data_IF_974115575233
#
_entry.id   IF_974115575233
#
_cell.length_a   1.000
_cell.length_b   1.000
_cell.length_c   1.000
_cell.angle_alpha   90.00
_cell.angle_beta   90.00
_cell.angle_gamma   90.00
#
_symmetry.space_group_name_H-M   'P 1'
#
loop_
_entity.id
_entity.type
_entity.pdbx_description
1 polymer ?
#
# COMPACT_ATOMS: atom_id res chain seq x y z
N UNK A 1 -11.47 21.11 -0.45
CA UNK A 1 -11.97 20.48 0.31
C UNK A 1 -13.11 19.47 0.12
N UNK A 2 -12.75 18.32 0.84
CA UNK A 2 -14.06 17.50 0.32
C UNK A 2 -15.03 17.91 1.72
N UNK A 3 -16.05 18.39 1.08
CA UNK A 3 -17.32 19.16 1.91
C UNK A 3 -17.76 17.43 2.22
N UNK A 4 -18.23 17.97 3.44
CA UNK A 4 -19.11 16.43 4.81
C UNK A 4 -17.62 15.80 5.21
N UNK A 5 -16.31 15.88 4.94
CA UNK A 5 -15.48 14.94 5.59
C UNK A 5 -14.93 15.20 6.73
N UNK A 6 -15.15 15.30 8.12
CA UNK A 6 -14.63 15.05 8.78
C UNK A 6 -13.58 14.83 9.38
N UNK A 7 -12.78 15.39 10.87
CA UNK A 7 -11.57 14.74 11.81
C UNK A 7 -11.79 13.49 11.79
N UNK A 8 -12.85 12.93 12.34
CA UNK A 8 -13.22 11.65 12.79
C UNK A 8 -13.47 10.70 11.82
N UNK A 9 -13.53 11.48 10.38
CA UNK A 9 -13.99 10.50 9.11
C UNK A 9 -11.98 9.83 9.07
N UNK A 10 -11.57 10.68 8.87
CA UNK A 10 -9.59 10.88 8.85
C UNK A 10 -9.14 10.17 10.21
N UNK A 11 -9.46 9.95 10.92
CA UNK A 11 -8.76 8.49 11.84
C UNK A 11 -9.78 7.45 11.52
N UNK A 12 -11.27 6.96 11.70
CA UNK A 12 -11.83 6.44 11.80
C UNK A 12 -11.21 5.49 10.79
N UNK A 13 -11.26 5.72 9.10
CA UNK A 13 -11.09 5.16 7.83
C UNK A 13 -9.33 4.99 7.70
N UNK A 14 -8.45 4.82 8.39
CA UNK A 14 -7.02 4.18 8.89
C UNK A 14 -7.56 2.93 9.95
N UNK A 15 -7.98 3.19 11.05
CA UNK A 15 -8.36 2.48 11.77
C UNK A 15 -9.17 0.80 11.26
N UNK A 16 -10.28 1.41 10.14
CA UNK A 16 -10.80 0.40 9.62
C UNK A 16 -9.67 -0.21 8.51
N UNK A 17 -8.72 0.12 8.23
CA UNK A 17 -7.68 -0.29 7.05
C UNK A 17 -6.91 -1.25 7.71
N UNK A 18 -6.30 -0.78 9.06
CA UNK A 18 -5.49 -1.44 9.99
C UNK A 18 -6.28 -2.92 10.79
N UNK A 19 -7.99 -3.31 11.04
CA UNK A 19 -8.45 -3.90 11.61
C UNK A 19 -8.67 -4.98 10.19
N UNK A 20 -9.18 -4.53 8.98
CA UNK A 20 -9.12 -5.56 8.11
C UNK A 20 -7.76 -5.92 7.54
N UNK A 21 -6.74 -5.26 7.85
CA UNK A 21 -5.75 -6.07 7.44
C UNK A 21 -5.15 -6.95 8.19
N UNK A 22 -5.56 -6.45 9.36
CA UNK A 22 -5.01 -7.50 10.74
C UNK A 22 -6.02 -8.88 10.66
N UNK A 23 -6.92 -9.32 9.96
CA UNK A 23 -7.84 -10.14 9.54
C UNK A 23 -7.94 -11.14 8.48
N UNK A 24 -7.44 -10.64 7.25
CA UNK A 24 -6.96 -10.81 5.73
C UNK A 24 -5.83 -11.35 5.50
N UNK A 25 -5.61 -12.61 4.92
CA UNK A 25 -4.40 -12.85 4.30
C UNK A 25 -3.68 -11.84 2.96
N UNK A 26 -2.31 -11.64 3.62
CA UNK A 26 -1.75 -10.70 2.89
C UNK A 26 -1.85 -9.35 3.14
N UNK A 27 -2.66 -9.35 4.41
CA UNK A 27 -2.94 -7.93 5.06
C UNK A 27 -4.05 -6.39 3.26
N UNK A 28 -4.53 -7.36 2.74
CA UNK A 28 -5.13 -6.97 1.30
C UNK A 28 -6.42 -6.62 1.80
N UNK A 29 -7.28 -6.58 2.95
CA UNK A 29 -8.68 -6.46 2.74
C UNK A 29 -9.06 -4.61 3.50
N UNK A 30 -7.72 -4.16 3.90
CA UNK A 30 -7.37 -3.12 4.25
C UNK A 30 -7.83 -2.01 3.78
N UNK A 31 -7.38 -2.21 1.94
CA UNK A 31 -7.71 -1.03 0.77
C UNK A 31 -8.95 -0.89 0.43
N UNK A 32 -9.71 -1.83 0.59
CA UNK A 32 -11.03 -2.31 0.16
C UNK A 32 -12.04 -1.76 1.21
N UNK A 33 -11.72 -1.86 2.15
CA UNK A 33 -12.72 -1.74 3.25
C UNK A 33 -12.49 -0.28 3.43
N UNK A 34 -11.27 0.67 3.77
CA UNK A 34 -11.29 2.15 3.32
C UNK A 34 -12.05 2.47 2.01
N UNK A 35 -11.57 1.91 0.86
CA UNK A 35 -12.57 2.71 -0.13
C UNK A 35 -13.94 2.16 0.24
N UNK A 36 -14.53 1.34 0.71
CA UNK A 36 -15.85 1.57 1.15
C UNK A 36 -16.38 2.26 2.25
N UNK A 37 -15.37 2.73 3.17
CA UNK A 37 -16.13 3.71 3.99
C UNK A 37 -15.77 5.15 3.78
N UNK A 38 -14.72 5.11 2.95
CA UNK A 38 -14.75 6.70 2.63
C UNK A 38 -16.03 6.88 1.16
N UNK A 39 -16.54 6.15 0.52
CA UNK A 39 -17.89 5.99 -0.37
C UNK A 39 -18.99 6.05 0.82
N UNK A 40 -19.01 5.43 1.99
CA UNK A 40 -19.98 5.67 2.86
C UNK A 40 -20.28 7.52 3.45
N UNK A 41 -18.96 7.84 3.26
CA UNK A 41 -18.80 9.26 4.01
C UNK A 41 -19.25 10.37 2.55
N UNK A 42 -19.46 9.83 1.66
CA UNK A 42 -20.56 10.64 0.69
C UNK A 42 -19.25 11.11 -0.62
N UNK A 43 -17.82 10.10 -0.50
CA UNK A 43 -16.74 10.55 -1.39
C UNK A 43 -17.04 9.96 -2.60
N UNK A 44 -17.03 10.31 -3.43
CA UNK A 44 -16.99 9.76 -5.17
C UNK A 44 -16.20 8.92 -5.45
N UNK A 45 -16.55 7.38 -5.72
CA UNK A 45 -15.95 6.16 -5.84
C UNK A 45 -14.46 6.67 -6.69
N UNK A 46 -14.64 7.12 -7.89
CA UNK A 46 -13.07 7.38 -8.93
C UNK A 46 -12.21 8.03 -7.57
N UNK A 47 -12.80 9.65 -7.15
CA UNK A 47 -12.11 10.17 -6.34
C UNK A 47 -11.59 9.61 -4.93
N UNK A 48 -11.89 8.51 -4.33
CA UNK A 48 -11.65 7.78 -3.52
C UNK A 48 -10.60 6.58 -3.85
N UNK A 49 -10.83 5.91 -4.79
CA UNK A 49 -9.62 5.27 -5.67
C UNK A 49 -8.06 5.97 -5.79
N UNK A 50 -8.55 7.16 -5.98
CA UNK A 50 -7.03 7.90 -6.63
C UNK A 50 -6.54 8.28 -5.57
N UNK A 51 -7.18 8.79 -3.93
CA UNK A 51 -6.07 9.20 -3.36
C UNK A 51 -6.07 7.91 -2.67
N UNK A 52 -6.25 6.68 -2.31
CA UNK A 52 -5.93 5.68 -1.87
C UNK A 52 -4.94 5.15 -2.68
N UNK A 53 -4.99 4.48 -4.10
CA UNK A 53 -4.00 4.24 -4.51
C UNK A 53 -2.73 5.26 -4.70
N UNK A 54 -2.91 6.74 -4.76
CA UNK A 54 -1.45 7.78 -4.45
C UNK A 54 -0.90 6.98 -3.36
N UNK A 55 -1.90 6.93 -1.93
CA UNK A 55 -1.09 6.88 -0.48
C UNK A 55 -0.88 5.79 -0.49
N UNK A 56 -1.54 4.21 -1.45
CA UNK A 56 -0.66 3.07 -1.95
C UNK A 56 0.94 2.78 -1.91
N UNK A 57 0.72 4.01 -3.39
CA UNK A 57 2.39 4.29 -4.17
C UNK A 57 3.11 4.82 -3.60
N UNK A 58 2.62 5.75 -2.47
CA UNK A 58 4.06 6.57 -1.68
C UNK A 58 4.31 5.48 -0.74
N UNK A 59 3.64 4.78 0.32
CA UNK A 59 3.68 3.77 0.96
C UNK A 59 4.54 2.69 0.24
N UNK A 60 4.22 2.06 -0.91
CA UNK A 60 5.26 1.16 -1.34
C UNK A 60 6.66 1.89 -1.83
N UNK A 61 6.30 3.02 -2.37
CA UNK A 61 7.85 3.43 -2.42
C UNK A 61 8.23 4.09 -1.12
N UNK A 62 8.34 4.33 -0.53
CA UNK A 62 8.83 4.26 1.28
C UNK A 62 9.44 2.82 1.91
N UNK A 63 8.69 2.22 1.80
CA UNK A 63 9.12 1.02 2.32
C UNK A 63 10.09 0.70 1.58
N UNK A 64 10.47 1.03 0.31
CA UNK A 64 11.60 -0.09 -1.13
C UNK A 64 12.53 1.25 -0.31
N UNK A 65 12.51 2.05 -0.21
CA UNK A 65 13.42 3.40 0.31
C UNK A 65 14.20 2.87 1.76
N UNK A 66 12.99 2.71 2.35
CA UNK A 66 13.45 1.81 3.77
C UNK A 66 14.53 1.01 3.62
N UNK A 67 13.65 -0.40 2.99
CA UNK A 67 14.54 -1.32 2.58
C UNK A 67 15.97 -1.14 1.95
N UNK A 68 16.33 -0.32 1.02
CA UNK A 68 17.75 0.20 0.69
C UNK A 68 18.54 0.77 1.73
N UNK A 69 17.41 1.15 2.62
CA UNK A 69 18.56 1.95 3.41
C UNK A 69 19.20 1.00 4.80
N UNK A 70 18.25 -0.11 4.93
CA UNK A 70 18.19 -1.31 5.97
C UNK A 70 19.30 -2.16 5.15
N UNK A 71 19.21 -2.17 4.39
CA UNK A 71 20.48 -3.26 3.66
C UNK A 71 21.29 -2.59 2.99
N UNK A 72 21.92 -1.06 2.94
CA UNK A 72 23.03 -0.60 3.28
C UNK A 72 23.59 -1.10 4.60
N UNK A 73 22.59 -1.04 5.73
CA UNK A 73 23.46 -0.75 7.01
C UNK A 73 23.64 -2.52 7.75
N UNK A 74 22.62 -3.70 7.00
CA UNK A 74 22.86 -4.95 7.42
C UNK A 74 23.08 -5.95 6.72
N UNK A 75 23.70 -5.11 5.77
CA UNK A 75 23.64 -6.36 4.55
C UNK A 75 25.10 -7.34 4.95
N UNK A 76 26.13 -7.41 5.54
CA UNK A 76 27.36 -8.05 5.86
C UNK A 76 26.81 -8.64 6.81
N UNK A 77 25.84 -8.25 7.93
CA UNK A 77 25.02 -8.94 8.95
C UNK A 77 24.55 -10.20 8.20
N UNK A 78 23.64 -9.48 7.42
CA UNK A 78 22.88 -10.84 6.69
C UNK A 78 23.70 -11.35 5.84
N UNK A 79 24.14 -11.31 4.81
CA UNK A 79 25.45 -12.10 3.80
C UNK A 79 25.97 -12.92 4.74
N UNK A 80 26.63 -13.08 6.40
CA UNK A 80 27.83 -13.37 6.52
C UNK A 80 26.53 -14.90 7.99
N UNK A 81 25.69 -14.59 8.06
CA UNK A 81 24.58 -15.30 9.47
C UNK A 81 23.24 -15.48 8.67
N UNK A 82 22.97 -15.09 7.60
CA UNK A 82 21.33 -15.17 6.75
C UNK A 82 21.82 -15.61 5.88
N UNK A 83 22.08 -15.85 5.45
CA UNK A 83 22.47 -15.95 3.11
C UNK A 83 21.14 -16.89 2.60
N UNK A 84 20.30 -17.50 2.93
CA UNK A 84 19.19 -18.26 2.66
C UNK A 84 18.11 -17.13 2.78
N UNK A 85 17.95 -16.44 4.16
CA UNK A 85 17.48 -15.18 3.93
C UNK A 85 17.37 -14.17 2.60
N UNK A 86 18.49 -13.63 2.66
CA UNK A 86 19.00 -13.18 1.43
C UNK A 86 18.42 -13.41 -0.09
N UNK A 87 17.86 -14.34 -0.09
CA UNK A 87 17.11 -14.68 -1.06
C UNK A 87 15.97 -14.30 -1.19
N UNK A 88 14.86 -14.82 0.31
CA UNK A 88 13.90 -13.58 0.31
C UNK A 88 13.43 -12.34 -0.51
N UNK A 89 14.76 -11.87 0.69
CA UNK A 89 14.80 -10.68 0.43
C UNK A 89 14.96 -9.86 -0.51
N UNK A 90 15.53 -10.40 -1.31
CA UNK A 90 15.52 -10.39 -3.14
C UNK A 90 14.23 -10.25 -3.63
N UNK A 91 13.85 -10.99 -3.45
CA UNK A 91 12.54 -11.61 -3.94
C UNK A 91 11.37 -10.29 -3.75
N UNK A 92 11.59 -10.23 -2.31
CA UNK A 92 10.27 -9.21 -1.89
C UNK A 92 10.37 -7.68 -2.40
N UNK A 93 11.71 -7.84 -2.24
CA UNK A 93 12.37 -6.24 -3.22
C UNK A 93 11.44 -6.19 -4.08
N UNK A 94 12.30 -7.42 -5.34
CA UNK A 94 11.54 -7.02 -6.96
C UNK A 94 10.01 -7.56 -6.85
N UNK A 95 8.88 -7.93 -6.11
CA UNK A 95 7.79 -7.90 -6.01
C UNK A 95 7.20 -6.86 -5.75
N UNK A 96 7.88 -6.09 -4.58
CA UNK A 96 7.71 -4.59 -4.22
C UNK A 96 7.84 -3.58 -5.09
N UNK A 97 8.96 -4.07 -6.07
CA UNK A 97 9.27 -3.08 -7.32
C UNK A 97 8.42 -3.15 -8.41
N UNK A 98 7.31 -4.15 -8.35
CA UNK A 98 6.77 -5.13 -9.90
C UNK A 98 5.30 -4.27 -9.66
N UNK A 99 4.98 -4.51 -8.14
CA UNK A 99 4.03 -3.98 -7.52
C UNK A 99 4.14 -2.21 -7.55
N UNK A 100 5.02 -1.45 -7.30
CA UNK A 100 4.81 -0.04 -7.59
C UNK A 100 4.86 0.15 -8.99
N UNK A 101 5.66 -0.37 -10.15
CA UNK A 101 5.55 -0.18 -11.26
C UNK A 101 4.28 -0.46 -11.79
N UNK A 102 3.55 -1.34 -11.42
CA UNK A 102 2.16 -1.88 -12.20
C UNK A 102 0.73 -0.29 -11.67
N UNK A 103 1.06 -0.31 -10.41
CA UNK A 103 0.32 1.01 -9.44
C UNK A 103 0.19 2.22 -10.72
N UNK A 104 1.74 2.59 -10.79
CA UNK A 104 1.92 3.69 -11.42
C UNK A 104 1.39 3.68 -13.13
N UNK A 105 1.46 2.75 -13.72
CA UNK A 105 0.52 2.19 -14.95
C UNK A 105 -0.97 2.15 -14.62
N UNK A 106 -1.45 1.79 -13.79
CA UNK A 106 -2.78 2.25 -13.69
C UNK A 106 -3.06 3.47 -13.31
N UNK A 107 -2.50 4.36 -12.45
CA UNK A 107 -2.53 5.72 -12.22
C UNK A 107 -2.28 6.59 -13.21
N UNK A 108 -1.58 6.33 -14.25
CA UNK A 108 -0.95 7.42 -15.40
C UNK A 108 -0.92 7.25 -16.50
N UNK A 109 -1.24 5.59 -16.67
CA UNK A 109 -1.29 5.40 -17.85
C UNK A 109 -3.02 4.48 -18.57
N UNK A 110 -3.65 5.74 -18.74
CA UNK A 110 -5.22 5.73 -18.60
C UNK A 110 -5.96 4.61 -19.60
N UNK A 111 -4.99 3.92 -21.08
CA UNK A 111 -5.42 3.04 -22.04
C UNK A 111 -4.73 1.70 -21.40
N UNK A 112 -4.02 1.67 -20.79
CA UNK A 112 -3.82 0.27 -19.76
C UNK A 112 -4.51 -0.13 -18.94
N UNK A 113 -4.85 0.70 -18.12
CA UNK A 113 -6.11 0.93 -17.41
C UNK A 113 -7.75 0.06 -17.51
N UNK A 114 -7.80 1.04 -19.07
CA UNK A 114 -9.20 0.51 -19.48
C UNK A 114 -8.89 -0.90 -19.78
N UNK A 115 -7.51 -1.47 -20.73
CA UNK A 115 -7.51 -2.87 -21.39
C UNK A 115 -7.57 -3.60 -20.06
N UNK A 116 -6.70 -3.28 -19.11
CA UNK A 116 -7.29 -4.23 -17.78
C UNK A 116 -7.91 -4.75 -17.54
N UNK A 117 -9.20 -3.48 -17.75
CA UNK A 117 -10.56 -3.42 -16.58
C UNK A 117 -11.34 -4.22 -17.77
N UNK A 118 -11.45 -4.32 -18.45
CA UNK A 118 -12.08 -4.64 -19.74
C UNK A 118 -11.62 -6.37 -19.91
N UNK A 119 -10.45 -6.39 -19.61
CA UNK A 119 -9.72 -8.19 -19.76
C UNK A 119 -10.33 -8.89 -18.01
N UNK A 120 -10.33 -8.14 -17.28
CA UNK A 120 -11.12 -8.49 -16.26
C UNK A 120 -12.85 -8.52 -16.63
N UNK A 121 -13.33 -7.45 -17.10
CA UNK A 121 -14.80 -8.01 -17.44
C UNK A 121 -14.73 -9.08 -17.91
N UNK A 122 -14.17 -10.00 -19.30
CA UNK A 122 -14.53 -10.35 -20.12
C UNK A 122 -15.29 -12.06 -19.36
N UNK A 123 -14.90 -12.46 -18.58
CA UNK A 123 -15.47 -13.49 -17.98
C UNK A 123 -16.67 -13.32 -17.46
N UNK A 124 -17.09 -12.27 -16.81
CA UNK A 124 -18.79 -11.46 -16.45
C UNK A 124 -19.62 -11.92 -17.93
N UNK A 125 -18.73 -12.04 -19.23
CA UNK A 125 -19.82 -11.90 -19.92
C UNK A 125 -20.53 -12.97 -20.51
N UNK A 126 -20.46 -13.95 -19.62
CA UNK A 126 -20.41 -15.61 -19.99
C UNK A 126 -21.69 -15.59 -18.38
N UNK A 127 -21.87 -14.91 -17.34
CA UNK A 127 -22.55 -14.91 -16.40
C UNK A 127 -23.75 -13.97 -16.02
N UNK A 128 -23.52 -12.85 -16.99
CA UNK A 128 -24.36 -11.89 -16.70
C UNK A 128 -25.04 -11.48 -17.92
N UNK A 129 -26.83 -10.98 -17.79
CA UNK A 129 -26.97 -10.79 -18.91
C UNK A 129 -26.98 -9.56 -19.98
N UNK A 130 -26.47 -9.16 -21.23
CA UNK A 130 -26.13 -8.32 -21.95
C UNK A 130 -26.15 -7.15 -21.38
N UNK A 131 -27.74 -6.54 -21.11
CA UNK A 131 -28.64 -5.38 -20.81
C UNK A 131 -27.29 -5.23 -19.07
N UNK A 132 -27.49 -5.91 -18.45
CA UNK A 132 -26.72 -5.30 -17.24
C UNK A 132 -25.16 -5.66 -17.19
N UNK A 133 -24.93 -6.22 -18.12
CA UNK A 133 -23.05 -6.31 -18.71
C UNK A 133 -22.83 -4.81 -19.17
N UNK A 134 -23.24 -4.48 -20.47
CA UNK A 134 -23.10 -3.39 -21.07
C UNK A 134 -23.55 -1.89 -19.69
N UNK A 135 -24.41 -1.70 -18.79
CA UNK A 135 -24.18 -1.08 -18.00
C UNK A 135 -23.12 -0.64 -17.05
N UNK A 136 -22.87 -1.89 -16.41
CA UNK A 136 -21.30 -2.31 -15.75
C UNK A 136 -20.55 -1.51 -16.00
N UNK A 137 -20.37 -1.78 -17.87
CA UNK A 137 -18.94 -1.39 -18.21
C UNK A 137 -19.02 0.00 -18.59
N UNK A 138 -20.14 0.65 -18.76
CA UNK A 138 -20.30 2.29 -18.91
C UNK A 138 -20.19 3.39 -17.67
N UNK A 139 -20.51 2.44 -16.69
CA UNK A 139 -20.08 3.06 -15.38
C UNK A 139 -18.73 2.46 -14.61
N UNK A 140 -18.34 1.78 -15.43
CA UNK A 140 -16.74 1.30 -14.96
C UNK A 140 -15.89 2.53 -16.14
N UNK A 141 -16.25 2.36 -16.65
CA UNK A 141 -15.36 3.41 -17.97
C UNK A 141 -15.50 4.79 -17.52
N UNK A 142 -16.67 5.22 -16.87
CA UNK A 142 -16.99 6.94 -16.03
C UNK A 142 -16.48 6.64 -15.19
N UNK A 143 -16.43 5.70 -14.33
CA UNK A 143 -15.81 5.90 -13.06
C UNK A 143 -13.75 5.95 -13.21
N UNK A 144 -13.18 4.89 -14.17
CA UNK A 144 -11.96 5.13 -14.68
C UNK A 144 -11.68 6.46 -15.06
N UNK A 145 -12.59 6.76 -15.77
CA UNK A 145 -11.91 8.51 -16.29
C UNK A 145 -12.14 9.20 -15.49
N UNK A 146 -13.21 9.62 -14.49
CA UNK A 146 -12.73 10.10 -13.02
C UNK A 146 -11.40 9.84 -12.42
N UNK A 147 -11.11 8.74 -12.14
CA UNK A 147 -9.92 7.91 -11.62
C UNK A 147 -8.76 8.64 -12.29
N UNK A 148 -8.62 8.83 -13.42
CA UNK A 148 -7.79 9.12 -14.34
C UNK A 148 -7.40 10.48 -13.86
N UNK A 149 -8.54 11.24 -13.77
CA UNK A 149 -8.74 12.84 -14.15
C UNK A 149 -7.99 13.36 -12.57
N UNK A 150 -8.72 12.33 -11.60
CA UNK A 150 -8.35 13.10 -10.04
C UNK A 150 -6.90 12.58 -9.66
N UNK A 151 -6.11 11.05 -10.12
CA UNK A 151 -4.58 11.00 -10.10
C UNK A 151 -4.05 12.29 -10.86
N UNK A 152 -4.41 12.31 -11.72
CA UNK A 152 -3.29 13.87 -12.78
C UNK A 152 -3.80 14.94 -11.71
N UNK A 153 -5.00 15.03 -11.13
CA UNK A 153 -4.69 16.44 -10.25
C UNK A 153 -4.12 16.21 -9.30
N UNK A 154 -3.77 15.03 -8.55
CA UNK A 154 -3.53 14.85 -7.19
C UNK A 154 -1.91 15.03 -7.08
N UNK A 155 -1.17 14.68 -8.57
CA UNK A 155 0.02 14.10 -9.26
C UNK A 155 0.80 15.95 -8.95
N UNK A 156 -0.38 16.73 -9.06
CA UNK A 156 -0.21 18.38 -9.45
C UNK A 156 0.33 18.97 -7.98
N UNK A 157 -0.20 18.57 -7.27
CA UNK A 157 -0.74 18.74 -5.53
C UNK A 157 0.45 18.53 -4.74
N UNK A 158 2.32 18.87 -5.44
CA UNK A 158 3.41 18.41 -4.57
C UNK A 158 3.45 18.78 -3.28
N UNK A 159 3.38 19.71 -2.43
CA UNK A 159 3.48 20.26 -1.48
C UNK A 159 2.72 19.05 -0.43
N UNK A 160 1.50 19.15 -0.86
CA UNK A 160 0.46 17.66 -0.16
C UNK A 160 1.32 16.52 -0.28
N UNK A 161 1.77 15.85 -1.30
CA UNK A 161 2.67 14.76 -1.48
C UNK A 161 3.92 14.57 -0.41
N UNK A 162 4.17 15.82 -0.60
CA UNK A 162 5.91 15.89 0.49
C UNK A 162 5.25 15.60 1.82
N UNK A 163 4.01 16.09 2.13
CA UNK A 163 3.45 16.06 3.60
C UNK A 163 3.11 14.58 3.63
N UNK A 164 2.16 14.02 2.95
CA UNK A 164 2.00 12.62 2.40
C UNK A 164 3.35 11.85 2.88
N UNK A 165 4.43 12.04 1.86
CA UNK A 165 5.55 11.58 2.01
C UNK A 165 6.15 11.24 3.40
N UNK A 166 6.67 12.01 4.36
CA UNK A 166 6.70 13.11 5.24
C UNK A 166 6.14 12.05 6.80
N UNK A 167 4.61 12.02 6.68
CA UNK A 167 3.74 11.48 7.88
C UNK A 167 3.91 10.03 7.21
N UNK A 168 4.12 9.50 6.22
CA UNK A 168 4.13 7.76 5.79
C UNK A 168 5.51 7.59 6.42
N UNK A 169 6.56 8.15 6.34
CA UNK A 169 8.36 8.04 7.19
C UNK A 169 7.79 7.84 8.09
N UNK A 170 7.31 8.63 9.17
CA UNK A 170 7.16 8.61 10.66
C UNK A 170 6.36 7.81 11.30
N UNK A 171 5.25 7.44 10.29
CA UNK A 171 4.69 6.34 11.00
C UNK A 171 5.56 5.21 10.49
N UNK A 172 6.47 4.58 9.24
CA UNK A 172 7.22 3.73 9.20
C UNK A 172 8.38 3.44 10.16
N UNK A 173 8.43 4.81 10.25
CA UNK A 173 10.00 4.41 11.51
C UNK A 173 9.58 4.21 12.93
N UNK A 174 8.69 4.91 13.41
CA UNK A 174 7.80 4.63 14.46
C UNK A 174 7.90 2.73 14.26
N UNK A 175 6.52 2.27 13.69
CA UNK A 175 6.66 0.79 13.18
C UNK A 175 7.91 -0.12 13.30
N UNK A 176 9.01 0.37 12.69
CA UNK A 176 10.30 -0.44 12.42
C UNK A 176 11.35 -0.70 14.08
N UNK A 177 10.65 0.59 14.94
CA UNK A 177 11.67 0.63 15.48
C UNK A 177 11.05 0.12 16.90
N UNK A 178 9.55 -0.52 17.01
CA UNK A 178 8.88 -1.56 17.45
C UNK A 178 10.01 -2.44 17.99
N UNK A 179 10.65 -3.48 17.50
CA UNK A 179 11.22 -4.71 18.14
C UNK A 179 12.56 -3.72 19.28
N UNK A 180 13.17 -2.92 19.00
CA UNK A 180 13.83 -1.85 19.54
C UNK A 180 13.57 -2.23 20.94
N UNK A 181 12.38 -0.89 21.06
CA UNK A 181 11.39 -1.09 22.46
C UNK A 181 11.04 -2.01 23.29
N UNK A 182 10.75 -3.03 22.54
CA UNK A 182 10.27 -4.43 23.09
C UNK A 182 11.73 -4.82 23.52
N UNK A 183 13.10 -5.13 22.95
CA UNK A 183 14.06 -5.64 23.38
C UNK A 183 14.60 -4.63 24.76
N UNK A 184 14.07 -3.47 24.62
CA UNK A 184 14.72 -2.77 25.96
C UNK A 184 13.96 -3.11 26.96
N UNK A 185 12.67 -3.27 26.87
CA UNK A 185 11.92 -3.59 28.00
C UNK A 185 11.97 -5.11 28.39
N UNK A 186 12.55 -5.60 27.79
CA UNK A 186 13.18 -7.00 28.10
C UNK A 186 14.84 -6.89 28.94
N UNK A 187 14.66 -5.98 29.11
CA UNK A 187 16.25 -5.55 30.15
C UNK A 187 17.93 -6.04 28.98
N UNK A 188 17.40 -5.60 27.63
CA UNK A 188 18.51 -5.62 26.51
C UNK A 188 18.74 -4.26 26.00
N UNK A 189 19.71 -3.68 27.03
CA UNK A 189 20.19 -2.43 27.41
C UNK A 189 21.52 -2.02 26.18
N UNK A 190 22.08 -3.04 25.71
CA UNK A 190 23.32 -2.95 25.16
C UNK A 190 22.69 -3.60 23.15
N UNK A 191 21.44 -2.85 22.93
CA UNK A 191 21.05 -3.52 21.32
C UNK A 191 21.26 -2.22 20.47
N UNK A 192 21.69 -2.68 19.23
CA UNK A 192 21.93 -1.03 18.44
C UNK A 192 20.76 -1.25 17.88
N UNK A 193 20.20 0.32 17.95
CA UNK A 193 19.38 0.48 17.20
C UNK A 193 19.10 0.46 15.72
N UNK A 194 19.75 0.52 15.20
CA UNK A 194 20.38 1.05 13.82
C UNK A 194 20.36 -0.41 12.95
N UNK A 195 20.79 -1.13 14.06
CA UNK A 195 21.10 -3.01 13.53
C UNK A 195 19.59 -3.45 13.56
N UNK A 196 18.88 -3.71 14.95
CA UNK A 196 17.61 -3.93 15.43
C UNK A 196 16.62 -3.64 14.10
N UNK A 197 16.37 -1.91 13.73
CA UNK A 197 15.88 -1.69 12.83
C UNK A 197 15.83 -2.20 12.02
N UNK A 198 17.48 -1.88 11.39
CA UNK A 198 17.26 -2.34 9.71
C UNK A 198 16.90 -4.11 9.82
N UNK A 199 17.28 -4.88 10.96
CA UNK A 199 16.97 -6.30 10.52
C UNK A 199 15.52 -6.30 10.32
N UNK A 200 14.82 -5.61 11.24
CA UNK A 200 13.11 -5.77 11.58
C UNK A 200 12.45 -5.36 10.23
N UNK A 201 12.92 -4.16 9.39
CA UNK A 201 12.98 -4.08 7.83
C UNK A 201 13.12 -5.14 7.10
N UNK A 202 14.02 -5.82 6.80
CA UNK A 202 14.50 -6.82 6.06
C UNK A 202 13.06 -7.89 6.44
N UNK A 203 13.08 -8.17 7.62
CA UNK A 203 12.12 -9.31 8.06
C UNK A 203 11.08 -8.65 7.27
N UNK A 204 10.36 -7.66 7.46
CA UNK A 204 9.35 -7.61 7.24
C UNK A 204 8.71 -7.78 5.92
N UNK A 205 9.97 -7.53 4.98
CA UNK A 205 9.97 -7.69 3.66
C UNK A 205 9.71 -8.40 2.99
N UNK A 206 10.24 -10.36 3.76
CA UNK A 206 10.35 -11.19 3.78
C UNK A 206 8.98 -11.81 4.11
N UNK A 207 8.43 -11.59 5.21
CA UNK A 207 7.10 -11.74 5.96
C UNK A 207 5.90 -11.29 5.01
N UNK A 208 6.29 -10.30 4.22
CA UNK A 208 5.00 -9.69 3.33
C UNK A 208 4.87 -10.96 1.94
N UNK A 209 6.10 -11.65 1.53
CA UNK A 209 5.69 -12.94 1.10
C UNK A 209 4.89 -13.99 1.25
N UNK A 210 4.58 -14.05 2.51
CA UNK A 210 3.34 -15.25 3.39
C UNK A 210 1.86 -14.72 3.62
N UNK A 211 1.08 -15.81 2.97
CA UNK A 211 -0.54 -15.06 3.35
C UNK A 211 -0.96 -15.12 4.79
N UNK A 212 0.24 -14.64 5.36
CA UNK A 212 -0.35 -14.30 7.20
C UNK A 212 -0.71 -13.40 7.46
N UNK A 213 -1.99 -13.28 8.11
CA UNK A 213 -3.33 -12.64 8.42
C UNK A 213 -1.97 -11.57 9.39
N UNK A 214 -2.30 -10.34 9.11
CA UNK A 214 -1.84 -9.49 10.06
C UNK A 214 -0.68 -8.92 9.49
N UNK A 215 0.25 -10.03 8.33
CA UNK A 215 1.64 -9.91 8.45
C UNK A 215 2.64 -9.80 9.27
N UNK A 216 2.24 -10.63 10.32
CA UNK A 216 3.11 -11.13 11.79
C UNK A 216 3.44 -12.80 11.87
#
# INVERSE_FOLDING_TARGET
RLSGFTFKDALRIPLIEQLFNGITPFSSGGQPAQLIAMIQTGVDGGRASSVLLMKFVVYQAMIVINFLIALAIGFQYLAAKLHYLALFVVFGFLIHLVVILGLLMIMFWHSFTKRLVNLAMKPLRWFVKPERYEKWRASLDEKIDSFYLESVRIKSQWRLMIHVTLLTLGQLAIYYLIPYFIMLSLGYNHVNVLMVTALHVLIVMVISLFPIPGGA
#
